data_IF_202968818826
#
_entry.id   IF_202968818826
#
_cell.length_a   1.000
_cell.length_b   1.000
_cell.length_c   1.000
_cell.angle_alpha   90.00
_cell.angle_beta   90.00
_cell.angle_gamma   90.00
#
_symmetry.space_group_name_H-M   'P 1'
#
loop_
_entity.id
_entity.type
_entity.pdbx_description
1 polymer ?
#
# COMPACT_ATOMS: atom_id res chain seq x y z
N UNK A 1 12.99 -11.40 -11.55
CA UNK A 1 12.22 -10.72 -10.07
C UNK A 1 11.00 -10.32 -10.13
N UNK A 2 9.96 -9.82 -9.38
CA UNK A 2 8.66 -10.37 -8.83
C UNK A 2 7.96 -8.44 -9.69
N UNK A 3 8.85 -7.62 -9.09
CA UNK A 3 8.68 -6.31 -9.68
C UNK A 3 10.10 -5.43 -10.91
N UNK A 4 9.60 -4.72 -11.24
CA UNK A 4 9.89 -4.06 -12.50
C UNK A 4 11.96 -3.48 -12.20
N UNK A 5 12.98 -3.72 -12.69
CA UNK A 5 14.38 -3.39 -12.57
C UNK A 5 14.08 -1.60 -12.86
N UNK A 6 14.30 -1.21 -11.71
CA UNK A 6 14.98 0.47 -11.36
C UNK A 6 15.80 0.80 -12.43
N UNK A 7 15.60 1.84 -13.34
CA UNK A 7 16.83 2.14 -14.61
C UNK A 7 18.26 3.34 -13.35
N UNK A 8 18.89 3.00 -13.91
CA UNK A 8 20.30 3.22 -12.92
C UNK A 8 20.17 5.18 -12.92
N UNK A 9 19.59 5.50 -13.75
CA UNK A 9 19.28 6.89 -14.24
C UNK A 9 18.40 7.78 -13.19
N UNK A 10 17.17 6.51 -12.75
CA UNK A 10 16.87 7.15 -11.54
C UNK A 10 17.53 7.08 -10.15
N UNK A 11 18.61 6.00 -10.04
CA UNK A 11 18.57 6.07 -8.68
C UNK A 11 20.13 7.01 -8.41
N UNK A 12 20.70 7.10 -9.61
CA UNK A 12 21.74 8.03 -10.23
C UNK A 12 21.58 9.34 -9.98
N UNK A 13 20.59 9.93 -11.28
CA UNK A 13 20.33 11.49 -11.49
C UNK A 13 19.29 12.01 -10.43
N UNK A 14 18.19 10.92 -10.64
CA UNK A 14 16.70 11.02 -10.13
C UNK A 14 16.10 11.43 -11.20
N UNK A 15 14.81 11.49 -11.15
CA UNK A 15 13.92 11.91 -12.28
C UNK A 15 13.29 13.57 -11.49
N UNK A 16 13.48 14.66 -12.44
CA UNK A 16 13.03 16.37 -12.33
C UNK A 16 11.65 16.01 -12.22
N UNK A 17 11.05 17.09 -11.14
CA UNK A 17 9.77 17.30 -11.71
C UNK A 17 8.76 16.07 -10.93
N UNK A 18 9.06 15.14 -10.51
CA UNK A 18 8.06 14.27 -10.12
C UNK A 18 8.28 14.17 -8.52
N UNK A 19 6.78 14.16 -8.06
CA UNK A 19 6.66 13.93 -6.81
C UNK A 19 6.14 12.17 -6.36
N UNK A 20 6.33 11.59 -7.11
CA UNK A 20 6.57 10.12 -7.10
C UNK A 20 5.77 9.15 -8.51
N UNK A 21 7.29 8.46 -8.19
CA UNK A 21 7.55 7.02 -9.24
C UNK A 21 6.72 6.11 -8.94
N UNK A 22 6.47 5.23 -10.11
CA UNK A 22 5.87 4.20 -9.84
C UNK A 22 6.01 3.13 -10.59
N UNK A 23 6.69 2.27 -10.51
CA UNK A 23 7.56 0.88 -10.95
C UNK A 23 6.00 -0.13 -11.30
N UNK A 24 5.35 -0.34 -12.64
CA UNK A 24 4.48 -1.43 -12.90
C UNK A 24 5.26 -2.47 -13.27
N UNK A 25 4.64 -3.99 -12.81
CA UNK A 25 4.67 -4.78 -13.55
C UNK A 25 3.99 -5.57 -13.54
N UNK A 26 4.18 -6.69 -14.55
CA UNK A 26 2.55 -7.89 -15.00
C UNK A 26 3.27 -9.29 -14.61
N UNK A 27 4.71 -9.58 -13.67
CA UNK A 27 5.52 -10.54 -13.59
C UNK A 27 4.05 -11.71 -12.90
N UNK A 28 4.33 -12.87 -13.44
CA UNK A 28 3.84 -13.81 -12.43
C UNK A 28 4.30 -14.40 -11.44
N UNK A 29 4.01 -14.36 -9.80
CA UNK A 29 4.19 -14.54 -8.85
C UNK A 29 3.45 -15.79 -8.25
N UNK A 30 4.14 -16.79 -7.49
CA UNK A 30 3.93 -17.64 -6.68
C UNK A 30 3.71 -17.65 -4.97
N UNK A 31 5.05 -16.50 -4.69
CA UNK A 31 4.43 -15.49 -3.18
C UNK A 31 3.39 -14.56 -3.35
N UNK A 32 3.06 -13.28 -4.19
CA UNK A 32 1.92 -12.34 -4.27
C UNK A 32 0.59 -12.66 -5.36
N UNK A 33 0.62 -13.44 -5.84
CA UNK A 33 -0.24 -14.05 -7.22
C UNK A 33 -0.78 -15.20 -7.21
N UNK A 34 -0.69 -15.51 -5.16
CA UNK A 34 -1.48 -16.56 -5.10
C UNK A 34 -2.78 -15.93 -4.54
N UNK A 35 -4.09 -17.54 -4.76
CA UNK A 35 -5.21 -17.49 -4.70
C UNK A 35 -5.93 -16.09 -5.42
N UNK A 36 -6.82 -15.27 -4.69
CA UNK A 36 -7.60 -14.34 -5.91
C UNK A 36 -7.22 -12.87 -5.83
N UNK A 37 -5.50 -12.86 -5.79
CA UNK A 37 -5.05 -11.38 -5.34
C UNK A 37 -4.80 -11.04 -6.80
N UNK A 38 -5.29 -10.15 -7.26
CA UNK A 38 -5.24 -9.22 -8.41
C UNK A 38 -4.06 -8.23 -8.55
N UNK A 39 -3.66 -7.76 -7.78
CA UNK A 39 -2.25 -6.93 -7.91
C UNK A 39 -1.90 -7.04 -6.28
N UNK A 40 -0.29 -6.42 -6.26
CA UNK A 40 0.35 -6.01 -4.81
C UNK A 40 1.51 -4.40 -5.06
N UNK A 41 1.06 -3.52 -4.55
CA UNK A 41 1.44 -2.53 -4.27
C UNK A 41 2.22 -3.22 -2.86
N UNK A 42 4.01 -1.68 -2.67
CA UNK A 42 4.47 -1.44 -1.72
C UNK A 42 4.91 0.31 -2.05
N UNK A 43 4.92 1.26 -1.10
CA UNK A 43 5.94 2.36 -1.34
C UNK A 43 7.23 1.70 -0.74
N UNK A 44 8.03 1.72 -1.75
CA UNK A 44 9.58 1.54 -1.24
C UNK A 44 10.62 2.50 -0.83
N UNK A 45 10.17 4.13 -1.49
CA UNK A 45 10.97 4.85 -1.15
C UNK A 45 10.28 6.12 -0.42
N UNK A 46 10.95 7.10 0.23
CA UNK A 46 10.30 7.93 1.12
C UNK A 46 11.43 8.98 1.31
N UNK A 47 10.47 10.50 1.57
CA UNK A 47 11.49 11.78 1.22
C UNK A 47 11.37 11.92 3.06
N UNK A 48 12.20 13.16 3.89
CA UNK A 48 13.07 13.61 4.98
C UNK A 48 11.12 13.56 5.93
N UNK A 49 10.11 13.84 5.57
CA UNK A 49 9.20 14.02 5.95
C UNK A 49 7.67 12.69 5.61
N UNK A 50 8.69 11.88 5.35
CA UNK A 50 7.96 10.25 5.02
C UNK A 50 6.73 10.44 4.25
N UNK A 51 7.01 11.49 3.08
CA UNK A 51 5.61 10.93 1.93
C UNK A 51 6.47 9.82 1.01
N UNK A 52 6.06 9.15 0.84
CA UNK A 52 6.13 7.98 -0.40
C UNK A 52 6.80 8.57 -1.83
N UNK A 53 8.05 8.69 -2.10
CA UNK A 53 8.11 9.09 -3.37
C UNK A 53 8.43 8.47 -4.26
N UNK A 54 8.41 6.86 -4.06
CA UNK A 54 8.55 5.62 -4.98
C UNK A 54 7.90 4.49 -4.23
N UNK A 55 7.06 4.03 -5.53
CA UNK A 55 6.52 2.61 -5.19
C UNK A 55 6.09 1.73 -6.24
N UNK A 56 6.40 0.36 -6.03
CA UNK A 56 5.85 -0.58 -7.03
C UNK A 56 4.86 -1.16 -6.62
N UNK A 57 4.12 -1.17 -8.01
CA UNK A 57 2.74 -2.15 -8.37
C UNK A 57 3.01 -3.43 -9.11
N UNK A 58 2.55 -4.55 -8.59
CA UNK A 58 2.59 -6.13 -9.76
C UNK A 58 1.16 -6.25 -10.21
N UNK A 59 0.57 -6.49 -11.38
CA UNK A 59 -0.31 -7.02 -11.72
C UNK A 59 -0.22 -8.16 -11.96
N UNK A 60 -0.92 -9.26 -11.04
CA UNK A 60 -1.34 -10.85 -11.60
C UNK A 60 -2.20 -10.83 -12.65
N UNK A 61 -1.22 -11.18 -13.96
CA UNK A 61 -2.31 -11.05 -14.97
C UNK A 61 -2.61 -12.09 -15.26
N UNK A 62 -2.05 -13.35 -14.97
CA UNK A 62 -2.61 -14.63 -14.82
C UNK A 62 -3.71 -14.63 -13.86
N UNK A 63 -4.16 -13.60 -13.23
CA UNK A 63 -5.81 -13.80 -12.82
C UNK A 63 -7.04 -12.73 -12.97
N UNK A 64 -6.47 -12.17 -14.39
CA UNK A 64 -7.33 -11.42 -14.94
C UNK A 64 -8.39 -12.69 -16.01
N UNK A 65 -9.57 -12.39 -15.63
CA UNK A 65 -10.46 -13.43 -16.73
C UNK A 65 -10.42 -12.84 -18.11
N UNK A 66 -9.71 -13.34 -19.08
CA UNK A 66 -9.74 -13.12 -20.40
C UNK A 66 -10.52 -14.11 -21.11
N UNK A 67 -11.04 -13.12 -22.57
CA UNK A 67 -11.86 -14.60 -23.21
C UNK A 67 -10.57 -15.09 -24.39
N UNK A 68 -10.90 -15.81 -24.92
CA UNK A 68 -10.42 -17.37 -26.01
C UNK A 68 -9.94 -16.14 -26.87
N UNK A 69 -9.67 -14.54 -27.22
CA UNK A 69 -9.18 -13.79 -27.98
C UNK A 69 -8.56 -12.63 -27.50
N UNK A 70 -8.40 -13.03 -26.13
CA UNK A 70 -7.31 -11.63 -25.39
C UNK A 70 -7.85 -11.07 -24.80
N UNK A 71 -9.42 -10.51 -24.88
CA UNK A 71 -9.92 -9.37 -24.62
C UNK A 71 -10.92 -9.61 -23.22
N UNK A 72 -11.48 -8.46 -22.12
CA UNK A 72 -12.02 -8.66 -21.39
C UNK A 72 -13.41 -8.22 -21.43
N UNK A 73 -14.49 -8.52 -20.61
CA UNK A 73 -15.64 -7.44 -20.53
C UNK A 73 -15.19 -6.28 -19.90
N UNK A 74 -16.45 -5.31 -20.48
CA UNK A 74 -16.11 -3.66 -19.75
C UNK A 74 -16.13 -3.80 -18.53
N UNK A 75 -16.63 -5.15 -17.63
CA UNK A 75 -16.91 -5.43 -16.38
C UNK A 75 -15.57 -5.25 -15.37
N UNK A 76 -14.88 -6.35 -16.31
CA UNK A 76 -13.61 -6.64 -15.74
C UNK A 76 -12.81 -5.83 -16.00
N UNK A 77 -12.84 -5.01 -17.05
CA UNK A 77 -11.79 -3.79 -17.46
C UNK A 77 -11.96 -3.02 -16.07
N UNK A 78 -12.97 -2.74 -15.94
CA UNK A 78 -13.15 -1.45 -14.98
C UNK A 78 -13.36 -2.03 -13.53
N UNK A 79 -13.23 -3.78 -13.24
CA UNK A 79 -12.62 -4.00 -11.98
C UNK A 79 -11.21 -4.12 -12.42
N UNK A 80 -10.26 -4.09 -12.94
CA UNK A 80 -9.20 -4.35 -12.88
C UNK A 80 -8.70 -2.36 -12.37
N UNK A 81 -9.22 -1.46 -13.08
CA UNK A 81 -9.11 0.05 -13.31
C UNK A 81 -8.94 0.38 -11.51
N UNK A 82 -9.81 -0.32 -11.37
CA UNK A 82 -10.82 0.28 -9.54
C UNK A 82 -9.26 -0.89 -8.73
N UNK A 83 -9.01 -2.26 -9.01
CA UNK A 83 -7.36 -2.65 -8.32
C UNK A 83 -6.55 -1.61 -8.67
N UNK A 84 -6.14 -1.36 -9.90
CA UNK A 84 -4.82 -0.45 -9.99
C UNK A 84 -4.87 0.80 -9.25
N UNK A 85 -6.44 1.71 -8.82
CA UNK A 85 -6.52 3.05 -7.86
C UNK A 85 -6.18 2.50 -6.62
N UNK A 86 -6.71 1.16 -6.01
CA UNK A 86 -6.55 0.97 -5.07
C UNK A 86 -4.98 0.40 -4.47
N UNK A 87 -4.09 -0.55 -4.75
CA UNK A 87 -3.19 -0.32 -5.55
C UNK A 87 -1.82 0.94 -5.28
N UNK A 88 -2.55 1.94 -5.90
CA UNK A 88 -1.88 3.01 -6.20
C UNK A 88 -2.32 3.99 -4.71
N UNK A 89 -2.90 3.53 -3.77
CA UNK A 89 -3.70 3.94 -2.80
C UNK A 89 -2.59 3.49 -1.78
N UNK A 90 -2.38 2.19 -1.79
CA UNK A 90 -1.21 1.94 -1.28
C UNK A 90 0.16 2.33 -1.07
N UNK A 91 0.41 2.63 -2.25
CA UNK A 91 1.52 3.49 -2.45
C UNK A 91 1.93 4.74 -2.09
N UNK A 92 0.67 5.40 -1.89
CA UNK A 92 0.64 6.48 -1.42
C UNK A 92 0.52 6.81 -0.14
N UNK A 93 0.32 5.94 1.00
CA UNK A 93 0.61 5.60 1.97
C UNK A 93 -0.95 5.19 2.81
N UNK A 94 -1.76 5.19 1.91
CA UNK A 94 -3.12 3.78 2.20
C UNK A 94 -2.52 2.42 2.84
N UNK A 95 -2.02 1.88 4.04
CA UNK A 95 -1.25 0.96 4.80
C UNK A 95 -1.24 1.38 6.72
N UNK A 96 -1.73 0.13 7.07
CA UNK A 96 -1.85 -0.01 8.55
C UNK A 96 -0.65 0.38 8.92
N UNK A 97 0.87 -0.04 8.02
CA UNK A 97 2.24 -0.23 8.00
C UNK A 97 2.72 1.79 8.09
N UNK A 98 2.13 2.11 7.38
CA UNK A 98 2.50 3.73 7.27
C UNK A 98 1.23 4.67 7.73
N UNK A 99 0.38 4.92 7.81
CA UNK A 99 -0.21 5.34 8.48
C UNK A 99 0.00 6.20 10.11
N UNK A 100 1.60 5.41 10.88
CA UNK A 100 1.83 5.87 12.02
C UNK A 100 3.08 7.18 11.40
N UNK A 101 3.07 7.07 10.00
CA UNK A 101 4.15 8.16 9.59
C UNK A 101 3.15 9.56 9.30
N UNK A 102 2.11 9.54 9.27
CA UNK A 102 0.66 10.59 8.62
C UNK A 102 1.13 11.74 9.25
N UNK A 103 1.67 13.20 8.39
CA UNK A 103 1.16 14.26 8.73
C UNK A 103 0.18 14.83 8.87
N UNK A 104 0.05 16.33 9.61
CA UNK A 104 -0.91 17.26 9.79
C UNK A 104 -0.57 18.46 8.46
N UNK A 105 -1.42 18.50 7.87
CA UNK A 105 -1.50 19.17 6.76
C UNK A 105 -1.26 20.81 6.92
N UNK A 106 -2.34 20.58 8.15
CA UNK A 106 -2.33 22.10 8.78
C UNK A 106 -1.00 22.78 9.37
N UNK A 107 -1.09 21.90 10.01
CA UNK A 107 0.11 22.61 11.28
C UNK A 107 2.17 21.89 10.62
N UNK A 108 1.90 20.99 9.76
CA UNK A 108 3.11 20.29 9.16
C UNK A 108 3.65 19.76 10.03
N UNK A 109 3.20 18.72 11.31
CA UNK A 109 3.75 17.90 12.25
C UNK A 109 3.45 17.06 12.03
N UNK A 110 3.94 15.71 12.32
CA UNK A 110 3.78 14.19 12.55
C UNK A 110 2.71 14.22 13.97
N UNK A 111 1.51 13.57 12.80
CA UNK A 111 -0.15 13.03 13.48
C UNK A 111 0.39 12.11 14.76
N UNK A 112 1.77 11.30 14.73
CA UNK A 112 2.36 10.37 15.97
C UNK A 112 3.15 10.61 16.34
N UNK A 113 3.23 10.93 17.83
CA UNK A 113 4.45 11.21 18.43
C UNK A 113 5.51 10.62 18.46
N UNK A 114 6.49 10.94 18.38
CA UNK A 114 7.93 10.81 17.96
C UNK A 114 9.34 10.73 19.61
N UNK A 115 9.92 9.87 19.70
CA UNK A 115 10.04 8.39 19.40
C UNK A 115 8.71 7.61 19.15
N UNK A 116 8.31 6.77 18.69
CA UNK A 116 7.24 5.86 18.70
C UNK A 116 7.19 4.80 19.74
N UNK A 117 5.95 5.12 20.78
CA UNK A 117 6.13 4.14 21.56
C UNK A 117 5.27 2.79 20.81
N UNK A 118 5.54 1.94 21.61
CA UNK A 118 5.22 0.24 21.25
C UNK A 118 3.76 -0.11 21.91
N UNK A 119 3.09 -0.66 21.54
CA UNK A 119 1.60 -1.40 22.34
C UNK A 119 1.56 -2.71 22.15
N UNK A 120 1.07 -3.04 23.54
CA UNK A 120 0.62 -4.28 23.52
C UNK A 120 -1.24 -4.61 23.04
N UNK A 121 -1.35 -5.51 22.03
CA UNK A 121 -2.53 -5.77 21.46
C UNK A 121 -2.38 -7.11 21.71
N UNK A 122 -3.76 -7.40 21.78
CA UNK A 122 -4.63 -8.89 21.41
C UNK A 122 -5.07 -9.06 19.72
N UNK A 123 -4.94 -9.59 18.73
CA UNK A 123 -5.07 -9.75 17.71
C UNK A 123 -6.23 -10.80 17.58
N UNK A 124 -7.08 -10.53 16.40
CA UNK A 124 -8.19 -11.13 16.05
C UNK A 124 -8.08 -12.95 16.47
N UNK A 125 -6.90 -12.97 16.55
CA UNK A 125 -6.34 -14.61 16.93
C UNK A 125 -6.59 -14.83 18.33
N UNK A 126 -6.74 -13.88 19.18
CA UNK A 126 -6.03 -13.91 20.38
C UNK A 126 -4.64 -13.53 21.20
N UNK A 127 -3.73 -13.59 20.20
CA UNK A 127 -2.99 -13.56 19.97
C UNK A 127 -1.93 -12.12 20.52
N UNK A 128 -1.23 -11.47 21.75
CA UNK A 128 -0.86 -9.88 21.87
C UNK A 128 0.05 -10.41 21.47
N UNK A 129 0.24 -8.84 20.61
CA UNK A 129 1.78 -8.54 19.75
C UNK A 129 1.96 -7.02 20.01
N UNK A 130 3.40 -6.77 20.18
CA UNK A 130 3.81 -5.41 20.46
C UNK A 130 3.74 -4.28 19.26
N UNK A 131 3.08 -3.66 18.81
CA UNK A 131 2.78 -2.69 17.57
C UNK A 131 2.63 -1.37 17.75
N UNK A 132 3.81 -0.62 17.12
CA UNK A 132 3.15 0.67 16.62
C UNK A 132 2.01 1.12 15.86
N UNK A 133 1.27 1.91 17.02
CA UNK A 133 -0.15 2.06 16.32
C UNK A 133 0.04 3.91 15.91
N UNK A 134 -1.05 4.04 15.12
CA UNK A 134 -0.73 5.48 15.07
C UNK A 134 -1.70 5.88 15.93
N UNK A 135 -1.51 7.38 15.98
CA UNK A 135 -2.48 8.70 17.17
C UNK A 135 -3.76 8.08 16.79
N UNK A 136 -4.70 8.04 17.48
CA UNK A 136 -6.23 8.67 17.10
C UNK A 136 -6.80 9.66 16.32
N UNK A 137 -5.35 10.81 16.48
CA UNK A 137 -5.72 12.04 15.19
C UNK A 137 -5.69 11.18 13.58
N UNK A 138 -4.97 10.25 13.46
CA UNK A 138 -4.95 9.30 11.81
C UNK A 138 -6.13 8.20 11.72
N UNK A 139 -5.84 7.09 13.00
CA UNK A 139 -6.89 6.34 12.97
C UNK A 139 -7.40 5.91 14.17
N UNK A 140 -8.79 5.80 14.74
CA UNK A 140 -9.03 5.05 15.59
C UNK A 140 -10.21 3.93 15.30
N UNK A 141 -9.76 3.34 16.69
CA UNK A 141 -10.41 1.84 16.75
C UNK A 141 -10.98 1.85 17.56
N UNK A 142 -12.50 0.92 16.45
CA UNK A 142 -13.91 0.79 17.45
C UNK A 142 -14.29 -0.21 17.40
N UNK A 143 -14.74 -1.14 19.07
CA UNK A 143 -15.50 -1.94 19.25
C UNK A 143 -17.12 -2.28 19.05
N UNK A 144 -17.72 -2.87 18.23
CA UNK A 144 -19.15 -2.65 18.38
C UNK A 144 -19.66 -3.35 19.53
N UNK A 145 -20.80 -3.06 20.37
CA UNK A 145 -21.22 -4.06 21.27
C UNK A 145 -21.66 -6.18 20.90
N UNK A 146 -21.30 -6.32 19.30
CA UNK A 146 -21.59 -7.05 18.93
C UNK A 146 -19.84 -8.11 18.91
N UNK A 147 -18.86 -7.66 19.32
CA UNK A 147 -17.64 -7.94 19.45
C UNK A 147 -17.24 -7.72 18.28
N UNK A 148 -17.42 -7.07 16.79
CA UNK A 148 -16.44 -6.39 15.82
C UNK A 148 -15.92 -5.46 16.34
N UNK A 149 -14.87 -5.47 15.48
CA UNK A 149 -13.56 -4.37 15.33
C UNK A 149 -13.55 -4.07 14.03
N UNK A 150 -13.22 -2.73 14.23
CA UNK A 150 -12.89 -1.18 13.24
C UNK A 150 -12.00 -0.65 13.61
N UNK A 151 -11.45 0.11 12.41
CA UNK A 151 -10.14 1.05 12.60
C UNK A 151 -10.50 1.94 11.55
#
# INVERSE_FOLDING_TARGET
SEFTEVPSSHISSGIPNADLLLYISGTPSSRFCSGSTLAVAVACNFDQYDRPTAGAINFCLNQIDLRSDGTASDAIIQDNVDVAIHEAAHVLGMSSNSYRFFWDPDTGSPRTNRPFSTKTVTCVDGVQRSLILPDENTMKFFLAENGQRYA
#
